data_IF_134211839948
#
_entry.id   IF_134211839948
#
_cell.length_a   1.000
_cell.length_b   1.000
_cell.length_c   1.000
_cell.angle_alpha   90.00
_cell.angle_beta   90.00
_cell.angle_gamma   90.00
#
_symmetry.space_group_name_H-M   'P 1'
#
loop_
_entity.id
_entity.type
_entity.pdbx_description
1 polymer ?
#
# COMPACT_ATOMS: atom_id res chain seq x y z
N UNK A 1 -1.59 10.90 -6.18
CA UNK A 1 -1.67 9.53 -5.83
C UNK A 1 -0.71 8.92 -7.42
N UNK A 2 0.30 7.79 -6.70
CA UNK A 2 1.36 6.93 -7.72
C UNK A 2 0.66 5.69 -7.90
N UNK A 3 0.82 5.04 -8.73
CA UNK A 3 0.52 3.59 -8.64
C UNK A 3 2.06 3.01 -8.73
N UNK A 4 2.09 1.81 -7.97
CA UNK A 4 3.29 1.04 -7.71
C UNK A 4 3.17 -0.45 -8.60
N UNK A 5 3.80 -1.20 -8.73
CA UNK A 5 4.31 -1.57 -9.68
C UNK A 5 3.68 -3.13 -9.27
N UNK A 6 3.51 -4.21 -10.09
CA UNK A 6 2.49 -5.56 -9.68
C UNK A 6 3.39 -6.25 -9.89
N UNK A 7 4.39 -6.56 -9.45
CA UNK A 7 5.56 -7.28 -8.81
C UNK A 7 5.66 -8.61 -8.29
N UNK A 8 4.50 -7.79 -6.90
CA UNK A 8 4.44 -8.52 -6.01
C UNK A 8 5.61 -8.32 -5.06
N UNK A 9 6.30 -7.66 -5.48
CA UNK A 9 7.57 -6.64 -3.94
C UNK A 9 7.44 -5.38 -3.65
N UNK A 10 6.65 -4.35 -4.79
CA UNK A 10 6.63 -2.76 -4.44
C UNK A 10 5.22 -2.94 -3.56
N UNK A 11 5.48 -2.19 -2.41
CA UNK A 11 4.05 -2.21 -1.86
C UNK A 11 3.72 -0.13 -1.90
N UNK A 12 2.34 -0.42 -1.44
CA UNK A 12 2.04 1.01 -1.48
C UNK A 12 0.70 0.96 -0.35
N UNK A 13 -0.28 1.98 -0.16
CA UNK A 13 -1.38 2.11 0.45
C UNK A 13 -2.43 1.46 -0.63
N UNK A 14 -3.20 0.45 0.10
CA UNK A 14 -4.25 0.19 -0.49
C UNK A 14 -5.83 0.98 -0.08
N UNK A 15 -5.57 1.90 -1.85
CA UNK A 15 -6.96 2.64 -1.98
C UNK A 15 -7.59 1.70 -3.22
N UNK A 16 -9.45 2.02 -2.38
CA UNK A 16 -10.27 1.59 -3.33
C UNK A 16 -11.17 2.62 -3.44
N UNK A 17 -12.06 2.24 -4.97
CA UNK A 17 -12.89 2.57 -5.60
C UNK A 17 -14.08 1.52 -6.21
N UNK A 18 -15.47 1.94 -5.43
CA UNK A 18 -16.48 1.21 -5.84
C UNK A 18 -17.74 1.67 -5.65
N UNK A 19 -18.84 1.83 -6.23
CA UNK A 19 -19.83 2.32 -5.85
C UNK A 19 -20.80 2.07 -4.59
N UNK A 20 -20.35 0.95 -4.15
CA UNK A 20 -21.15 0.35 -2.77
C UNK A 20 -20.13 0.66 -1.46
N UNK A 21 -19.40 1.57 -1.76
CA UNK A 21 -18.57 1.65 -0.15
C UNK A 21 -19.37 3.15 0.59
N UNK A 22 -18.53 3.21 1.82
CA UNK A 22 -19.30 3.88 2.35
C UNK A 22 -19.34 5.28 2.46
N UNK A 23 -19.90 6.30 2.30
CA UNK A 23 -19.62 7.53 2.20
C UNK A 23 -19.28 8.38 3.54
N UNK A 24 -18.78 7.79 4.25
CA UNK A 24 -18.06 8.63 5.20
C UNK A 24 -18.32 8.01 6.50
N UNK A 25 -17.95 8.97 7.41
CA UNK A 25 -18.06 8.31 9.08
C UNK A 25 -19.20 9.19 9.79
N UNK A 26 -20.39 8.18 10.37
CA UNK A 26 -21.22 8.84 11.08
C UNK A 26 -20.46 10.22 12.06
N UNK A 27 -21.07 11.74 11.90
CA UNK A 27 -21.09 12.73 12.95
C UNK A 27 -19.28 12.60 12.71
N UNK A 28 -18.90 12.73 11.84
CA UNK A 28 -17.22 13.02 11.53
C UNK A 28 -17.14 13.10 10.40
N UNK A 29 -17.51 14.55 9.98
CA UNK A 29 -17.18 15.15 8.27
C UNK A 29 -15.55 15.33 7.55
N UNK A 30 -14.66 15.83 8.94
CA UNK A 30 -13.70 15.86 8.24
C UNK A 30 -12.72 14.52 8.30
N UNK A 31 -13.22 13.86 9.25
CA UNK A 31 -12.36 11.75 9.01
C UNK A 31 -13.21 11.53 7.75
N UNK A 32 -14.37 11.49 7.59
CA UNK A 32 -14.69 11.83 6.26
C UNK A 32 -14.67 12.32 4.56
N UNK A 33 -13.60 13.09 4.74
CA UNK A 33 -13.39 14.07 3.94
C UNK A 33 -11.57 13.47 3.53
N UNK A 34 -11.16 12.76 4.61
CA UNK A 34 -9.58 12.09 4.60
C UNK A 34 -10.02 11.23 4.27
N UNK A 35 -10.56 10.58 4.38
CA UNK A 35 -11.32 9.11 4.14
C UNK A 35 -10.88 8.87 2.45
N UNK A 36 -11.68 9.58 1.77
CA UNK A 36 -11.84 10.31 0.47
C UNK A 36 -11.40 10.93 -0.41
N UNK A 37 -9.92 11.01 0.39
CA UNK A 37 -8.97 11.87 -0.13
C UNK A 37 -8.54 11.98 -2.00
N UNK A 38 -8.35 12.67 -2.70
CA UNK A 38 -8.40 12.47 -3.67
C UNK A 38 -9.24 11.42 -4.81
N UNK A 39 -10.03 11.49 -4.57
CA UNK A 39 -11.31 10.74 -4.66
C UNK A 39 -11.22 9.11 -4.83
N UNK A 40 -10.16 8.57 -3.84
CA UNK A 40 -10.24 7.21 -3.45
C UNK A 40 -10.61 7.04 -1.96
N UNK A 41 -10.92 6.10 -1.56
CA UNK A 41 -11.08 5.46 -0.24
C UNK A 41 -9.75 5.36 0.06
N UNK A 42 -9.15 5.78 1.33
CA UNK A 42 -8.04 5.43 2.13
C UNK A 42 -8.46 4.10 3.37
N UNK A 43 -7.67 2.92 2.62
CA UNK A 43 -8.23 1.99 3.69
C UNK A 43 -7.47 2.14 5.07
N UNK A 44 -6.08 2.54 4.65
CA UNK A 44 -5.18 2.44 5.73
C UNK A 44 -4.11 1.28 5.93
N UNK A 45 -4.29 0.49 4.66
CA UNK A 45 -3.79 -1.00 4.61
C UNK A 45 -2.33 -0.75 3.88
N UNK A 46 -1.39 -1.28 3.88
CA UNK A 46 -0.45 -1.63 2.83
C UNK A 46 -0.43 -2.73 2.30
N UNK A 47 0.23 -2.84 0.85
CA UNK A 47 0.00 -4.05 0.53
C UNK A 47 0.98 -4.35 -0.77
N UNK A 48 0.93 -4.81 -1.41
CA UNK A 48 1.27 -5.44 -2.70
C UNK A 48 0.59 -6.08 -3.76
N UNK A 49 0.73 -6.06 -5.17
CA UNK A 49 0.14 -6.91 -6.11
C UNK A 49 0.68 -7.57 -7.17
N UNK A 50 0.44 -9.01 -6.53
CA UNK A 50 1.38 -9.66 -7.97
C UNK A 50 1.07 -9.65 -9.38
N UNK A 51 1.80 -10.83 -10.56
CA UNK A 51 1.65 -10.56 -11.86
C UNK A 51 0.46 -11.10 -12.03
N UNK A 52 -0.43 -11.97 -10.73
CA UNK A 52 -1.56 -12.30 -11.19
C UNK A 52 -2.38 -11.58 -10.89
N UNK A 53 -2.56 -10.38 -10.54
CA UNK A 53 -3.69 -10.02 -9.87
C UNK A 53 -3.48 -9.99 -8.05
N UNK A 54 -3.23 -10.93 -7.86
CA UNK A 54 -3.54 -11.10 -5.88
C UNK A 54 -3.16 -9.98 -5.27
N UNK A 55 -3.93 -9.39 -4.40
CA UNK A 55 -3.72 -8.35 -3.40
C UNK A 55 -2.76 -9.03 -2.35
N UNK A 56 -1.75 -8.71 -1.67
CA UNK A 56 -1.54 -9.26 -0.16
C UNK A 56 -1.54 -8.11 0.60
N UNK A 57 -2.40 -8.46 1.54
CA UNK A 57 -2.29 -7.00 2.67
C UNK A 57 -0.59 -7.29 3.46
N UNK A 58 -0.07 -6.62 4.22
CA UNK A 58 1.29 -6.86 4.67
C UNK A 58 1.59 -5.68 5.92
N UNK A 59 1.22 -4.88 6.31
CA UNK A 59 1.13 -3.78 7.35
C UNK A 59 -0.21 -2.63 7.21
N UNK A 60 -0.01 -1.66 8.21
CA UNK A 60 -0.70 -0.49 8.72
C UNK A 60 -0.36 0.19 8.43
N UNK A 61 -1.08 1.65 7.42
CA UNK A 61 -0.19 3.11 8.33
C UNK A 61 -0.53 3.25 9.03
N UNK A 62 -1.38 2.95 10.53
CA UNK A 62 -1.51 3.71 11.77
C UNK A 62 -0.96 2.63 12.63
N UNK A 63 -0.52 1.40 12.11
CA UNK A 63 -0.09 0.85 13.62
C UNK A 63 1.06 1.47 13.54
N UNK A 64 1.09 2.34 15.18
CA UNK A 64 1.86 2.80 16.26
C UNK A 64 2.26 1.33 16.36
N UNK A 65 2.75 0.45 17.22
CA UNK A 65 3.18 -1.01 18.04
C UNK A 65 4.11 -0.19 18.89
N UNK A 66 3.14 -0.37 20.63
CA UNK A 66 3.81 -0.05 21.55
C UNK A 66 4.80 -1.42 21.44
N UNK A 67 6.15 -0.84 21.94
CA UNK A 67 6.71 -1.63 23.16
C UNK A 67 7.75 -0.42 23.31
N UNK A 68 8.07 -0.43 24.83
CA UNK A 68 9.45 0.33 26.18
C UNK A 68 10.25 1.18 24.88
N UNK A 69 9.84 2.01 24.18
CA UNK A 69 10.79 3.28 24.15
C UNK A 69 11.90 3.29 23.13
N UNK A 70 11.26 2.71 21.57
CA UNK A 70 12.22 3.15 20.92
C UNK A 70 11.32 2.94 19.16
N UNK A 71 11.98 3.92 18.56
CA UNK A 71 11.46 4.65 17.32
C UNK A 71 11.77 3.57 16.09
N UNK A 72 11.11 3.07 15.40
CA UNK A 72 12.35 2.73 13.87
C UNK A 72 10.82 2.38 12.61
N UNK A 73 10.94 3.53 11.67
CA UNK A 73 11.06 3.41 10.90
C UNK A 73 11.62 3.01 9.43
N UNK A 74 11.35 1.85 8.93
CA UNK A 74 12.11 1.37 8.16
C UNK A 74 11.59 1.95 6.73
N UNK A 75 12.14 2.81 5.94
CA UNK A 75 12.63 2.89 4.83
C UNK A 75 13.34 1.87 3.98
N UNK A 76 11.94 1.27 3.40
CA UNK A 76 12.95 -0.17 2.64
C UNK A 76 12.07 -0.45 1.39
N UNK A 77 12.55 0.14 0.30
CA UNK A 77 12.03 0.22 -1.07
C UNK A 77 12.81 1.07 -2.46
N UNK A 78 14.13 1.13 -2.53
CA UNK A 78 14.53 1.35 -3.67
C UNK A 78 16.28 0.22 -3.26
N UNK A 79 16.42 -1.49 -4.03
CA UNK A 79 16.69 -1.73 -4.64
C UNK A 79 16.21 -3.44 -5.20
N UNK A 80 15.96 -3.56 -6.29
CA UNK A 80 17.01 -4.54 -6.89
C UNK A 80 16.09 -5.18 -8.34
N UNK A 81 16.77 -4.51 -9.32
CA UNK A 81 16.15 -5.04 -10.57
C UNK A 81 17.23 -5.25 -11.45
N UNK A 82 18.53 -4.93 -11.13
CA UNK A 82 19.87 -4.78 -12.45
C UNK A 82 19.58 -6.09 -12.85
N UNK A 83 19.69 -6.39 -14.05
CA UNK A 83 19.98 -7.15 -14.98
C UNK A 83 20.48 -8.64 -14.76
N UNK A 84 19.75 -9.87 -15.03
CA UNK A 84 20.29 -11.07 -14.69
C UNK A 84 19.38 -12.12 -15.97
N UNK A 85 20.09 -12.14 -17.48
CA UNK A 85 19.42 -13.28 -17.90
C UNK A 85 20.27 -12.85 -19.51
N UNK A 86 21.28 -13.14 -19.78
CA UNK A 86 21.35 -13.90 -21.38
C UNK A 86 22.37 -15.36 -21.04
N UNK A 87 21.58 -16.58 -21.47
CA UNK A 87 21.91 -17.66 -21.34
C UNK A 87 21.82 -18.35 -23.35
N UNK A 88 22.90 -19.04 -23.14
CA UNK A 88 23.88 -19.69 -24.78
C UNK A 88 25.21 -19.91 -24.60
N UNK A 89 25.78 -21.20 -24.76
CA UNK A 89 25.25 -22.18 -25.09
C UNK A 89 26.41 -22.23 -26.28
N UNK A 90 27.39 -22.94 -25.86
CA UNK A 90 28.89 -23.69 -26.55
C UNK A 90 29.65 -22.59 -26.62
#
# INVERSE_FOLDING_TARGET
MNEVAHDGIATGEVVVRAPWLTEGYLHDPAASEALWAGGYLHTGDIGNIDGGGYLRVTDRIKDVIKTGGEWISYEMGRAAAAAGGQAAGQ
#
